data_IF_123206482786
#
_entry.id   IF_123206482786
#
_cell.length_a   1.000
_cell.length_b   1.000
_cell.length_c   1.000
_cell.angle_alpha   90.00
_cell.angle_beta   90.00
_cell.angle_gamma   90.00
#
_symmetry.space_group_name_H-M   'P 1'
#
loop_
_entity.id
_entity.type
_entity.pdbx_description
1 polymer ?
#
# COMPACT_ATOMS: atom_id res chain seq x y z
N UNK A 1 -8.64 11.77 14.76
CA UNK A 1 -7.35 10.99 14.18
C UNK A 1 -5.74 11.68 14.57
N UNK A 2 -5.48 12.65 15.20
CA UNK A 2 -4.41 13.31 15.76
C UNK A 2 -3.89 12.17 16.98
N UNK A 3 -4.23 11.71 16.86
CA UNK A 3 -3.97 10.83 18.45
C UNK A 3 -3.60 8.99 17.22
N UNK A 4 -4.07 8.99 16.31
CA UNK A 4 -3.29 7.49 15.88
C UNK A 4 -1.87 7.17 15.92
N UNK A 5 -1.66 6.24 16.02
CA UNK A 5 -0.13 5.50 15.39
C UNK A 5 -0.01 5.45 14.14
N UNK A 6 1.00 6.01 13.75
CA UNK A 6 1.83 6.06 12.14
C UNK A 6 2.07 4.82 11.91
N UNK A 7 1.71 4.16 11.06
CA UNK A 7 2.59 2.67 10.41
C UNK A 7 3.19 2.82 9.31
N UNK A 8 3.93 3.00 9.01
CA UNK A 8 4.82 3.11 7.69
C UNK A 8 5.58 1.89 7.22
N UNK A 9 5.36 1.08 6.07
CA UNK A 9 5.65 -0.19 5.99
C UNK A 9 5.53 -0.60 4.56
N UNK A 10 6.65 -1.62 4.66
CA UNK A 10 6.89 -2.20 3.20
C UNK A 10 6.64 -3.75 3.23
N UNK A 11 6.42 -4.03 1.44
CA UNK A 11 5.94 -5.48 1.56
C UNK A 11 6.66 -5.78 0.62
N UNK A 12 7.57 -6.53 0.80
CA UNK A 12 8.46 -7.83 -0.57
C UNK A 12 7.30 -9.25 -1.29
N UNK A 13 6.84 -9.06 -2.39
CA UNK A 13 6.50 -10.43 -2.75
C UNK A 13 7.43 -11.05 -3.88
N UNK A 14 7.92 -11.81 -3.92
CA UNK A 14 8.49 -12.59 -4.91
C UNK A 14 7.62 -13.43 -5.32
N UNK A 15 7.88 -14.38 -7.24
CA UNK A 15 7.27 -14.44 -7.76
C UNK A 15 7.46 -15.05 -8.83
N UNK A 16 7.05 -16.22 -9.63
CA UNK A 16 7.82 -16.20 -10.88
C UNK A 16 6.51 -16.67 -11.65
N UNK A 17 6.38 -16.99 -13.35
CA UNK A 17 5.21 -17.09 -14.28
C UNK A 17 5.58 -18.75 -14.38
N UNK A 18 4.30 -19.37 -14.10
CA UNK A 18 4.28 -20.91 -14.66
C UNK A 18 3.39 -20.57 -16.23
N UNK A 19 3.85 -22.01 -17.11
CA UNK A 19 3.34 -21.51 -18.17
C UNK A 19 2.61 -23.02 -18.04
N UNK A 20 0.82 -22.53 -18.22
CA UNK A 20 -0.43 -23.30 -18.16
C UNK A 20 -0.70 -23.37 -19.45
N UNK A 21 -2.15 -24.40 -19.63
CA UNK A 21 -2.77 -24.68 -20.75
C UNK A 21 -4.57 -24.32 -20.61
N UNK A 22 -5.07 -23.51 -21.10
CA UNK A 22 -6.70 -23.96 -20.67
C UNK A 22 -7.68 -24.47 -22.28
N UNK A 23 -8.69 -24.81 -22.03
CA UNK A 23 -9.33 -24.88 -23.21
C UNK A 23 -9.83 -23.61 -23.32
N UNK A 24 -10.26 -22.70 -24.53
CA UNK A 24 -11.50 -21.63 -25.02
C UNK A 24 -11.92 -22.18 -26.04
N UNK A 25 -13.42 -21.69 -25.93
CA UNK A 25 -14.74 -22.22 -26.76
C UNK A 25 -14.09 -20.45 -27.35
N UNK A 26 -14.18 -20.75 -28.73
CA UNK A 26 -14.60 -19.95 -29.81
C UNK A 26 -15.67 -19.77 -30.75
N UNK A 27 -16.19 -18.96 -31.21
CA UNK A 27 -17.15 -19.05 -32.13
C UNK A 27 -16.57 -18.52 -33.54
N UNK A 28 -17.25 -19.33 -34.49
CA UNK A 28 -17.14 -18.96 -36.21
C UNK A 28 -18.09 -19.52 -36.64
N UNK A 29 -18.59 -18.40 -37.33
CA UNK A 29 -19.89 -18.36 -38.04
C UNK A 29 -21.38 -18.93 -37.41
N UNK A 30 -21.04 -19.31 -36.22
CA UNK A 30 -22.27 -19.83 -35.17
C UNK A 30 -21.85 -21.34 -34.62
N UNK A 31 -21.11 -21.16 -35.09
CA UNK A 31 -20.42 -22.95 -34.80
C UNK A 31 -19.10 -22.41 -33.33
N UNK A 32 -19.23 -22.91 -32.18
CA UNK A 32 -18.48 -23.69 -31.05
C UNK A 32 -17.26 -24.17 -31.57
N UNK A 33 -15.94 -24.14 -31.59
CA UNK A 33 -15.21 -24.82 -31.41
C UNK A 33 -13.90 -24.44 -30.22
N UNK A 34 -13.61 -25.32 -29.84
CA UNK A 34 -12.40 -25.27 -28.97
C UNK A 34 -11.17 -25.57 -28.75
N UNK A 35 -10.30 -24.58 -28.83
CA UNK A 35 -8.73 -24.57 -29.08
C UNK A 35 -8.36 -24.30 -27.76
N UNK A 36 -6.92 -25.07 -27.39
CA UNK A 36 -5.94 -25.17 -25.97
C UNK A 36 -5.15 -23.88 -26.61
N UNK A 37 -5.38 -22.65 -25.45
CA UNK A 37 -4.59 -21.54 -25.22
C UNK A 37 -3.49 -22.09 -24.16
N UNK A 38 -2.19 -21.39 -24.77
CA UNK A 38 -1.56 -21.14 -23.26
C UNK A 38 -0.86 -20.46 -23.20
N UNK A 39 -0.43 -20.18 -21.50
CA UNK A 39 -0.70 -18.64 -21.17
C UNK A 39 0.36 -18.87 -19.54
N UNK A 40 0.35 -17.64 -18.89
CA UNK A 40 1.30 -17.88 -17.89
C UNK A 40 0.69 -17.09 -16.78
N UNK A 41 1.18 -18.22 -15.76
CA UNK A 41 -0.28 -17.95 -14.37
C UNK A 41 0.99 -16.77 -13.62
N UNK A 42 0.90 -16.26 -12.34
CA UNK A 42 1.57 -15.64 -11.39
C UNK A 42 1.86 -16.37 -10.26
N UNK A 43 2.66 -17.06 -9.82
CA UNK A 43 2.86 -17.79 -8.51
C UNK A 43 3.14 -17.07 -7.86
N UNK A 44 2.82 -16.25 -6.51
CA UNK A 44 3.86 -15.70 -5.35
C UNK A 44 4.38 -16.97 -4.53
N UNK A 45 5.59 -16.86 -4.34
CA UNK A 45 6.57 -17.81 -3.83
C UNK A 45 6.50 -17.77 -2.10
N UNK A 46 7.32 -16.17 -2.07
CA UNK A 46 7.67 -15.51 -0.87
C UNK A 46 6.41 -13.86 -0.29
N UNK A 47 6.55 -13.82 0.52
CA UNK A 47 5.85 -12.26 1.22
C UNK A 47 6.53 -12.20 2.36
N UNK A 48 7.10 -10.99 2.77
CA UNK A 48 7.51 -10.37 3.41
C UNK A 48 6.66 -9.38 3.89
N UNK A 49 6.58 -8.40 4.94
CA UNK A 49 6.24 -7.21 5.51
C UNK A 49 7.13 -6.83 6.70
N UNK A 50 7.67 -5.36 6.65
CA UNK A 50 8.01 -5.19 7.63
C UNK A 50 7.47 -3.26 7.89
N UNK A 51 7.78 -2.78 9.07
CA UNK A 51 7.26 -1.13 9.52
C UNK A 51 8.30 -0.52 9.71
N UNK A 52 8.42 0.78 9.70
CA UNK A 52 9.58 1.49 10.17
C UNK A 52 9.44 1.51 11.32
N UNK A 53 10.95 1.59 12.48
CA UNK A 53 10.92 1.72 13.26
C UNK A 53 11.94 2.83 13.83
N UNK A 54 10.71 3.89 14.06
CA UNK A 54 10.71 5.22 14.12
C UNK A 54 11.17 5.83 15.80
N UNK A 55 11.31 4.64 16.84
CA UNK A 55 11.58 5.04 18.37
C UNK A 55 12.67 5.88 18.55
N UNK A 56 13.56 5.76 17.70
CA UNK A 56 14.82 6.51 17.85
C UNK A 56 14.40 8.16 16.99
N UNK A 57 13.46 8.10 16.61
CA UNK A 57 13.62 9.74 15.66
C UNK A 57 11.92 9.94 16.24
N UNK A 58 10.58 9.42 16.93
CA UNK A 58 9.77 9.85 17.56
C UNK A 58 9.00 9.84 16.59
N UNK A 59 7.53 10.04 16.63
CA UNK A 59 6.80 11.10 15.92
C UNK A 59 6.06 12.46 16.28
N UNK A 60 5.35 13.00 15.11
CA UNK A 60 4.56 14.17 15.61
C UNK A 60 3.91 14.38 14.51
N UNK A 61 2.24 14.52 14.83
CA UNK A 61 1.41 15.26 14.19
C UNK A 61 1.18 16.50 13.60
N UNK A 62 1.48 16.54 12.30
CA UNK A 62 1.32 17.90 11.49
C UNK A 62 0.16 18.59 11.12
N UNK A 63 -0.89 17.72 11.11
CA UNK A 63 -2.42 17.96 10.83
C UNK A 63 -2.80 19.33 11.50
N UNK A 64 -3.38 20.38 10.39
CA UNK A 64 -4.23 21.41 10.32
C UNK A 64 -5.46 21.07 11.55
N UNK A 65 -5.28 21.91 12.31
CA UNK A 65 -6.97 21.63 13.27
C UNK A 65 -8.21 22.30 11.80
N UNK A 66 -9.07 21.78 12.13
CA UNK A 66 -10.20 22.08 11.05
C UNK A 66 -11.14 23.39 11.70
N UNK A 67 -11.23 24.42 10.58
CA UNK A 67 -11.89 25.34 10.99
C UNK A 67 -12.75 25.77 10.24
N UNK A 68 -13.93 26.62 10.54
CA UNK A 68 -15.21 27.21 9.77
C UNK A 68 -15.74 26.36 9.07
N UNK A 69 -16.16 25.00 9.66
CA UNK A 69 -17.09 23.86 9.10
C UNK A 69 -18.77 24.45 9.59
N UNK A 70 -19.06 25.09 10.61
CA UNK A 70 -20.29 26.13 10.71
C UNK A 70 -20.35 27.07 9.70
N UNK A 71 -19.97 27.26 8.66
CA UNK A 71 -19.97 28.14 7.45
C UNK A 71 -20.83 27.90 6.68
N UNK A 72 -21.01 26.62 6.74
CA UNK A 72 -21.96 25.91 5.24
C UNK A 72 -22.91 24.87 6.41
N UNK A 73 -24.10 24.50 5.12
CA UNK A 73 -25.22 23.63 6.03
C UNK A 73 -24.25 22.23 5.58
N UNK A 74 -23.41 21.96 4.76
CA UNK A 74 -22.52 20.24 4.72
C UNK A 74 -21.46 21.05 4.18
N UNK A 75 -20.35 19.95 4.99
CA UNK A 75 -19.02 20.36 4.74
C UNK A 75 -18.43 18.58 4.25
N UNK A 76 -17.84 18.54 3.01
CA UNK A 76 -17.32 17.10 2.68
C UNK A 76 -15.34 17.37 3.00
N UNK A 77 -15.54 16.49 3.98
CA UNK A 77 -14.01 16.72 3.90
C UNK A 77 -13.25 15.29 3.33
N UNK A 78 -11.80 15.55 2.72
CA UNK A 78 -11.30 14.43 2.41
C UNK A 78 -9.45 14.65 2.78
N UNK A 79 -9.37 13.19 3.54
CA UNK A 79 -8.46 13.18 4.44
C UNK A 79 -7.12 12.69 3.83
N UNK A 80 -5.95 12.77 3.37
CA UNK A 80 -4.74 11.74 3.16
C UNK A 80 -3.81 12.03 3.95
N UNK A 81 -3.41 10.54 4.00
CA UNK A 81 -2.61 9.78 4.68
C UNK A 81 -1.07 10.24 4.06
N UNK A 82 -0.01 11.19 4.92
CA UNK A 82 1.27 11.39 4.59
C UNK A 82 2.24 11.17 5.52
N UNK A 83 3.34 11.09 5.31
CA UNK A 83 4.60 11.19 5.80
C UNK A 83 5.63 12.18 5.77
N UNK A 84 6.66 12.90 6.31
CA UNK A 84 7.80 13.33 6.26
C UNK A 84 8.42 13.29 7.30
N UNK A 85 10.04 13.44 6.89
CA UNK A 85 10.74 13.14 7.51
C UNK A 85 11.30 15.06 8.14
N UNK A 86 11.68 14.75 9.74
CA UNK A 86 11.84 16.03 10.04
C UNK A 86 13.61 16.63 10.71
N UNK A 87 14.03 15.61 10.31
CA UNK A 87 15.78 15.90 9.94
C UNK A 87 16.26 14.64 8.97
N UNK A 88 17.50 15.21 8.83
CA UNK A 88 18.04 13.76 7.69
C UNK A 88 18.46 12.73 8.48
N UNK A 89 18.83 12.50 9.64
CA UNK A 89 19.00 11.45 10.33
C UNK A 89 17.92 10.63 10.45
N UNK A 90 16.47 11.07 10.31
CA UNK A 90 15.52 10.54 10.48
C UNK A 90 15.13 9.59 9.18
N UNK A 91 15.28 10.28 8.35
CA UNK A 91 15.18 10.33 6.94
C UNK A 91 16.44 8.83 6.55
N UNK A 92 17.55 9.47 6.51
CA UNK A 92 18.59 8.12 6.66
C UNK A 92 17.71 6.72 7.68
N UNK A 93 17.77 6.79 8.43
CA UNK A 93 16.93 5.98 9.37
C UNK A 93 16.42 5.24 8.45
N UNK A 94 15.34 5.77 7.96
CA UNK A 94 14.33 4.95 7.04
C UNK A 94 14.56 4.84 5.75
N UNK A 95 15.53 5.26 5.43
CA UNK A 95 15.81 4.66 3.79
C UNK A 95 17.07 3.36 4.09
N UNK A 96 18.02 3.22 5.30
CA UNK A 96 18.69 2.21 5.73
C UNK A 96 17.80 1.33 5.53
N UNK A 97 16.91 1.08 7.08
CA UNK A 97 15.85 -0.06 7.40
C UNK A 97 15.07 -1.07 5.79
N UNK A 98 14.88 0.22 5.21
CA UNK A 98 14.00 0.21 4.08
C UNK A 98 14.78 -0.94 2.66
N UNK A 99 16.24 0.17 2.62
CA UNK A 99 17.15 -1.07 1.92
C UNK A 99 17.42 -2.07 2.35
N UNK A 100 17.83 -2.53 3.90
CA UNK A 100 18.30 -3.26 4.08
C UNK A 100 17.13 -4.62 4.18
N UNK A 101 15.99 -4.17 4.53
CA UNK A 101 14.41 -5.02 4.08
C UNK A 101 14.50 -5.87 2.90
N UNK A 102 14.68 -4.55 1.51
CA UNK A 102 14.48 -5.51 0.46
C UNK A 102 15.59 -5.66 -0.07
N UNK A 103 16.59 -5.26 0.46
CA UNK A 103 17.87 -6.30 -0.01
C UNK A 103 18.03 -7.65 0.63
N UNK A 104 17.00 -7.75 1.62
CA UNK A 104 17.01 -9.22 2.67
C UNK A 104 16.07 -10.25 1.51
N UNK A 105 15.03 -9.35 0.77
CA UNK A 105 14.42 -10.27 -0.19
C UNK A 105 14.32 -10.43 -1.67
N UNK A 106 15.56 -9.59 -1.72
CA UNK A 106 15.85 -9.90 -2.65
C UNK A 106 16.67 -11.25 -3.06
N UNK A 107 16.13 -11.24 -4.85
CA UNK A 107 16.44 -12.93 -5.30
C UNK A 107 16.07 -14.18 -4.58
N UNK A 108 15.01 -13.91 -4.12
CA UNK A 108 14.50 -15.21 -3.72
C UNK A 108 13.20 -16.19 -4.59
N UNK A 109 13.10 -15.33 -5.84
CA UNK A 109 12.29 -15.71 -7.08
C UNK A 109 12.86 -14.91 -8.29
N UNK A 110 12.17 -15.46 -9.26
CA UNK A 110 13.04 -14.31 -10.63
C UNK A 110 12.02 -12.94 -10.73
N UNK A 111 11.50 -12.70 -9.65
CA UNK A 111 10.90 -11.31 -9.59
C UNK A 111 10.38 -11.23 -8.53
N UNK A 112 10.86 -10.24 -8.04
CA UNK A 112 9.86 -9.30 -6.64
C UNK A 112 9.20 -7.88 -7.07
N UNK A 113 8.37 -8.02 -6.23
CA UNK A 113 7.20 -7.05 -6.39
C UNK A 113 7.50 -6.07 -5.10
N UNK A 114 7.89 -4.66 -5.13
CA UNK A 114 7.79 -3.89 -3.80
C UNK A 114 6.64 -3.05 -3.32
N UNK A 115 6.15 -2.93 -2.67
CA UNK A 115 5.32 -1.92 -2.48
C UNK A 115 5.45 -1.42 -0.78
N UNK A 116 4.86 -0.23 -0.83
CA UNK A 116 5.21 0.21 0.12
C UNK A 116 3.83 1.70 0.75
N UNK A 117 3.77 1.60 1.74
CA UNK A 117 2.82 2.77 2.18
C UNK A 117 2.46 3.10 3.36
N UNK A 118 1.68 3.70 3.95
CA UNK A 118 1.38 3.98 5.58
C UNK A 118 -0.27 3.71 5.91
N UNK A 119 -0.65 3.63 7.26
CA UNK A 119 -1.86 3.42 7.76
C UNK A 119 -1.66 4.02 9.10
N UNK A 120 -2.75 4.23 9.85
CA UNK A 120 -2.96 4.71 10.91
C UNK A 120 -3.61 3.81 11.40
N UNK A 121 -2.85 3.04 13.18
CA UNK A 121 -3.62 2.41 13.59
C UNK A 121 -4.23 2.78 14.99
N UNK A 122 -5.06 2.29 15.67
CA UNK A 122 -5.71 2.68 16.81
C UNK A 122 -6.84 3.73 16.32
N UNK A 123 -7.10 3.84 15.04
CA UNK A 123 -8.17 4.85 14.47
C UNK A 123 -8.89 3.95 13.28
N UNK A 124 -10.27 4.08 13.04
CA UNK A 124 -11.10 4.00 12.32
C UNK A 124 -10.84 5.06 10.90
N UNK A 125 -9.78 5.15 10.17
CA UNK A 125 -9.38 5.95 8.94
C UNK A 125 -10.36 6.21 7.80
N UNK A 126 -11.04 7.24 7.98
CA UNK A 126 -12.24 7.18 6.64
C UNK A 126 -11.44 8.81 5.86
N UNK A 127 -11.40 8.37 4.76
CA UNK A 127 -10.78 9.43 3.76
C UNK A 127 -11.85 9.88 3.66
N UNK A 128 -12.82 10.16 3.51
CA UNK A 128 -13.91 10.49 3.19
C UNK A 128 -15.16 11.04 4.35
N UNK A 129 -15.51 11.94 4.52
CA UNK A 129 -16.30 13.08 5.60
C UNK A 129 -17.20 13.84 5.44
N UNK A 130 -18.56 13.61 5.91
CA UNK A 130 -19.20 15.03 6.00
C UNK A 130 -19.84 15.40 7.36
N UNK A 131 -19.33 16.70 7.43
CA UNK A 131 -19.80 17.20 8.65
C UNK A 131 -21.06 18.32 8.71
N UNK A 132 -21.55 18.42 9.59
CA UNK A 132 -22.77 19.29 9.21
C UNK A 132 -22.35 20.59 10.53
N UNK A 133 -22.94 21.52 10.63
CA UNK A 133 -23.26 22.48 12.06
C UNK A 133 -23.99 21.80 12.92
N UNK A 134 -23.62 21.95 14.22
CA UNK A 134 -24.26 21.34 15.15
C UNK A 134 -25.58 21.83 15.57
#
# INVERSE_FOLDING_TARGET
>A
MQQATPCIWWKAISYHYVRRTRQVTRYRNGDAYTTTQVYHERVNTHVAEAEFDYARCGVRDVSKTLVGLEGAPATRLRFTKCFSFASVEAENAYLCQRARFFAENEGLDDYMEAREGMHLKNVDFREFMVAFPD
#
